data_IF_049482919693
#
_entry.id   IF_049482919693
#
_cell.length_a   1.000
_cell.length_b   1.000
_cell.length_c   1.000
_cell.angle_alpha   90.00
_cell.angle_beta   90.00
_cell.angle_gamma   90.00
#
_symmetry.space_group_name_H-M   'P 1'
#
loop_
_entity.id
_entity.type
_entity.pdbx_description
1 polymer ?
#
# COMPACT_ATOMS: atom_id res chain seq x y z
N UNK A 1 5.97 8.84 5.80
CA UNK A 1 5.48 9.90 7.24
C UNK A 1 4.24 8.71 8.28
N UNK A 2 3.66 8.30 7.50
CA UNK A 2 1.90 7.57 8.33
C UNK A 2 2.80 6.54 8.51
N UNK A 3 3.56 5.55 8.20
CA UNK A 3 4.12 4.67 9.02
C UNK A 3 5.01 5.04 10.47
N UNK A 4 5.57 5.40 10.39
CA UNK A 4 6.57 6.44 11.33
C UNK A 4 5.78 6.94 12.59
N UNK A 5 4.53 7.61 12.02
CA UNK A 5 4.17 8.20 12.99
C UNK A 5 2.95 7.06 13.27
N UNK A 6 2.41 5.95 12.68
CA UNK A 6 2.37 5.18 13.70
C UNK A 6 2.89 3.67 14.43
N UNK A 7 3.76 3.41 14.68
CA UNK A 7 5.00 3.45 14.97
C UNK A 7 5.16 3.65 16.38
N UNK A 8 5.13 4.92 16.76
CA UNK A 8 5.64 5.86 17.52
C UNK A 8 4.09 5.87 18.23
N UNK A 9 2.68 5.97 17.45
CA UNK A 9 1.58 5.58 18.12
C UNK A 9 1.70 4.31 18.73
N UNK A 10 1.89 3.25 18.35
CA UNK A 10 1.75 1.46 18.93
C UNK A 10 2.82 1.76 20.11
N UNK A 11 4.15 2.35 19.65
CA UNK A 11 4.81 2.20 21.07
C UNK A 11 4.36 3.23 22.09
N UNK A 12 3.61 4.36 22.05
CA UNK A 12 2.99 5.21 23.27
C UNK A 12 2.08 4.57 24.03
N UNK A 13 0.93 4.08 22.91
CA UNK A 13 -0.01 3.11 23.45
C UNK A 13 0.38 1.76 24.17
N UNK A 14 1.00 0.96 24.31
CA UNK A 14 1.80 -0.56 24.97
C UNK A 14 2.77 0.81 25.67
N UNK A 15 3.33 1.82 25.75
CA UNK A 15 3.95 2.88 27.28
C UNK A 15 3.18 2.69 28.18
N UNK A 16 1.85 3.55 27.40
CA UNK A 16 1.02 4.04 28.57
C UNK A 16 -0.24 3.07 29.39
N UNK A 17 -0.27 2.00 28.66
CA UNK A 17 -1.04 0.67 29.23
C UNK A 17 -0.34 0.15 30.26
N UNK A 18 1.12 0.04 30.07
CA UNK A 18 1.92 -0.61 31.36
C UNK A 18 1.69 0.20 32.72
N UNK A 19 1.77 1.51 32.66
CA UNK A 19 1.01 2.01 34.01
C UNK A 19 0.42 1.91 34.13
N UNK A 20 -1.01 1.82 33.60
CA UNK A 20 -2.43 2.01 33.52
C UNK A 20 -3.03 0.97 33.88
N UNK A 21 -2.08 -0.71 33.79
CA UNK A 21 -2.34 -1.69 33.91
C UNK A 21 -1.70 -2.14 35.71
N UNK A 22 -1.15 -1.67 36.19
CA UNK A 22 -0.43 -1.46 37.45
C UNK A 22 -1.17 -0.88 38.53
N UNK A 23 -1.71 0.38 38.04
CA UNK A 23 -2.69 1.06 38.79
C UNK A 23 -3.70 -0.10 38.93
N UNK A 24 -4.62 -0.06 37.57
CA UNK A 24 -5.99 -1.42 38.12
C UNK A 24 -5.92 -2.54 38.69
N UNK A 25 -4.68 -3.03 38.72
CA UNK A 25 -3.92 -4.12 39.29
C UNK A 25 -3.66 -3.79 40.97
N UNK A 26 -3.66 -2.76 41.40
CA UNK A 26 -3.41 -2.06 42.73
C UNK A 26 -4.81 -1.21 43.67
N UNK A 27 -5.91 -1.26 42.35
CA UNK A 27 -7.08 -0.29 42.84
C UNK A 27 -8.46 -0.60 42.70
N UNK A 28 -8.28 -1.91 41.72
CA UNK A 28 -9.47 -2.49 41.61
C UNK A 28 -9.76 -3.30 43.02
N UNK A 29 -11.09 -3.37 43.67
CA UNK A 29 -11.44 -4.12 44.70
C UNK A 29 -11.53 -5.58 44.98
N UNK A 30 -11.37 -6.23 45.03
CA UNK A 30 -11.05 -7.95 44.88
C UNK A 30 -12.30 -8.37 44.95
N UNK A 31 -13.29 -7.48 45.34
CA UNK A 31 -14.70 -7.81 46.30
C UNK A 31 -16.58 -7.56 45.49
N UNK A 32 -15.84 -7.48 43.98
CA UNK A 32 -17.01 -7.94 43.20
C UNK A 32 -17.08 -9.64 43.24
N UNK A 33 -18.23 -10.02 43.74
CA UNK A 33 -18.44 -12.00 43.59
C UNK A 33 -17.70 -12.40 42.56
N UNK A 34 -16.78 -12.16 42.14
CA UNK A 34 -15.78 -13.16 41.48
C UNK A 34 -14.49 -13.24 41.33
N UNK A 35 -13.81 -14.48 42.28
CA UNK A 35 -12.49 -14.14 42.87
C UNK A 35 -10.98 -14.08 41.60
N UNK A 36 -11.77 -14.37 40.37
CA UNK A 36 -10.43 -14.04 39.52
C UNK A 36 -10.83 -12.90 38.57
N UNK A 37 -11.82 -11.57 38.90
CA UNK A 37 -11.87 -10.47 38.30
C UNK A 37 -10.69 -9.55 37.91
N UNK A 38 -9.60 -9.39 38.86
CA UNK A 38 -8.48 -8.79 38.56
C UNK A 38 -7.46 -9.40 37.81
N UNK A 39 -7.61 -10.54 37.98
CA UNK A 39 -6.57 -11.28 36.86
C UNK A 39 -7.29 -11.82 35.83
N UNK A 40 -8.39 -11.12 35.26
CA UNK A 40 -9.30 -11.52 33.98
C UNK A 40 -8.74 -9.93 33.47
N UNK A 41 -8.56 -8.91 34.13
CA UNK A 41 -8.32 -7.54 33.68
C UNK A 41 -6.75 -7.41 33.38
N UNK A 42 -6.31 -7.74 34.11
CA UNK A 42 -4.93 -7.52 34.22
C UNK A 42 -4.42 -8.71 33.15
N UNK A 43 -4.79 -9.79 33.08
CA UNK A 43 -4.53 -11.12 31.79
C UNK A 43 -5.02 -10.17 30.46
N UNK A 44 -6.28 -9.65 30.41
CA UNK A 44 -6.57 -8.85 29.27
C UNK A 44 -5.47 -7.88 28.78
N UNK A 45 -5.20 -6.48 29.66
CA UNK A 45 -4.08 -5.86 29.10
C UNK A 45 -2.70 -6.32 28.90
N UNK A 46 -2.26 -7.42 29.55
CA UNK A 46 -1.06 -7.56 29.38
C UNK A 46 -1.02 -8.24 27.92
N UNK A 47 -2.24 -9.13 27.74
CA UNK A 47 -2.38 -9.67 26.03
C UNK A 47 -2.49 -8.28 24.68
N UNK A 48 -3.57 -7.54 24.94
CA UNK A 48 -3.00 -6.06 24.70
C UNK A 48 -2.03 -5.65 24.10
N UNK A 49 -1.04 -5.59 25.35
CA UNK A 49 0.37 -4.62 25.52
C UNK A 49 1.21 -5.83 24.14
N UNK A 50 1.02 -7.16 24.83
CA UNK A 50 2.19 -8.06 23.88
C UNK A 50 1.48 -8.26 22.17
N UNK A 51 0.14 -8.03 22.01
CA UNK A 51 -0.58 -7.43 20.59
C UNK A 51 0.30 -6.40 20.07
N UNK A 52 0.04 -5.29 20.71
CA UNK A 52 0.61 -3.75 20.18
C UNK A 52 2.26 -3.86 20.04
N UNK A 53 2.96 -4.68 20.79
CA UNK A 53 4.28 -4.59 20.75
C UNK A 53 4.70 -6.03 19.77
N UNK A 54 4.08 -6.67 19.92
CA UNK A 54 4.17 -7.83 18.34
C UNK A 54 3.72 -6.75 17.09
N UNK A 55 2.59 -6.08 17.32
CA UNK A 55 2.27 -5.00 15.27
C UNK A 55 3.35 -4.38 15.23
N UNK A 56 4.14 -3.80 16.26
CA UNK A 56 5.14 -2.81 16.15
C UNK A 56 6.09 -3.63 15.87
N UNK A 57 6.53 -4.89 15.96
CA UNK A 57 8.24 -5.35 15.78
C UNK A 57 7.57 -5.86 14.22
N UNK A 58 6.33 -6.71 14.33
CA UNK A 58 6.33 -7.24 12.94
C UNK A 58 5.74 -6.12 11.59
N UNK A 59 5.27 -4.81 11.86
CA UNK A 59 4.78 -3.94 11.30
C UNK A 59 6.44 -3.43 10.77
N UNK A 60 7.23 -3.34 11.85
CA UNK A 60 8.49 -2.94 11.32
C UNK A 60 9.59 -3.41 10.78
N UNK A 61 9.14 -5.25 10.28
CA UNK A 61 9.70 -5.83 9.33
C UNK A 61 8.99 -6.25 8.04
N UNK A 62 8.23 -5.48 8.06
CA UNK A 62 7.22 -5.54 7.06
C UNK A 62 6.59 -7.32 6.61
N UNK A 63 6.11 -7.69 7.79
CA UNK A 63 6.23 -9.28 7.91
C UNK A 63 5.05 -9.52 7.40
N UNK A 64 4.22 -11.09 6.90
CA UNK A 64 3.08 -10.56 6.67
C UNK A 64 1.82 -10.90 7.41
N UNK A 65 2.47 -11.27 8.79
CA UNK A 65 2.12 -11.13 10.30
C UNK A 65 1.20 -10.33 10.72
N UNK A 66 1.73 -9.30 10.50
CA UNK A 66 1.69 -7.63 10.83
C UNK A 66 0.49 -7.85 10.89
N UNK A 67 -0.20 -7.94 9.74
CA UNK A 67 -1.68 -7.65 9.10
C UNK A 67 -2.75 -8.26 10.42
N UNK A 68 -2.37 -9.88 10.50
CA UNK A 68 -3.11 -10.41 10.81
C UNK A 68 -2.67 -10.25 12.62
N UNK A 69 -2.24 -9.30 13.25
CA UNK A 69 -1.60 -9.18 14.67
C UNK A 69 -2.81 -8.11 14.56
N UNK A 70 -2.69 -6.93 13.54
CA UNK A 70 -2.89 -5.65 13.65
C UNK A 70 -4.82 -5.79 13.60
N UNK A 71 -5.01 -6.60 13.18
CA UNK A 71 -6.56 -7.11 13.40
C UNK A 71 -6.30 -7.71 14.66
N UNK A 72 -6.46 -8.29 14.92
CA UNK A 72 -6.07 -9.00 16.39
C UNK A 72 -6.10 -7.90 17.68
N UNK A 73 -5.27 -7.09 17.47
CA UNK A 73 -5.16 -5.93 18.12
C UNK A 73 -6.38 -5.31 18.25
N UNK A 74 -7.02 -4.84 17.15
CA UNK A 74 -8.14 -4.24 16.66
C UNK A 74 -9.75 -4.72 17.21
N UNK A 75 -9.87 -5.83 17.29
CA UNK A 75 -10.33 -6.81 18.06
C UNK A 75 -10.37 -6.46 19.23
N UNK A 76 -9.08 -6.61 19.79
CA UNK A 76 -9.07 -6.47 21.42
C UNK A 76 -9.42 -5.00 21.91
N UNK A 77 -9.12 -4.05 21.42
CA UNK A 77 -9.18 -2.88 21.87
C UNK A 77 -11.43 -2.39 21.58
N UNK A 78 -11.56 -3.14 20.56
CA UNK A 78 -13.40 -3.09 20.32
C UNK A 78 -13.48 -3.78 21.42
N UNK A 79 -13.39 -5.05 21.75
CA UNK A 79 -13.89 -5.20 23.29
C UNK A 79 -13.50 -4.68 24.38
N UNK A 80 -12.31 -3.79 25.04
CA UNK A 80 -11.87 -3.51 25.53
C UNK A 80 -13.01 -2.16 25.93
N UNK A 81 -12.85 -1.04 24.71
CA UNK A 81 -14.02 -0.04 24.55
C UNK A 81 -15.55 -0.98 24.81
N UNK A 82 -15.78 -1.75 24.57
CA UNK A 82 -17.51 -2.48 24.88
C UNK A 82 -17.27 -2.85 26.35
N UNK A 83 -16.50 -3.67 27.02
CA UNK A 83 -16.24 -3.65 28.46
C UNK A 83 -16.27 -2.48 29.22
N UNK A 84 -15.74 -1.85 29.11
CA UNK A 84 -15.79 -0.36 29.79
C UNK A 84 -16.69 0.59 29.60
N UNK A 85 -17.81 0.63 28.23
CA UNK A 85 -19.21 1.34 28.79
C UNK A 85 -20.06 0.14 29.09
N UNK A 86 -20.37 -1.29 29.17
CA UNK A 86 -21.25 -1.96 29.81
C UNK A 86 -21.11 -1.98 31.20
N UNK A 87 -19.59 -1.90 31.29
CA UNK A 87 -19.36 -2.02 33.32
C UNK A 87 -19.46 -0.95 34.23
N UNK A 88 -19.09 0.44 33.39
CA UNK A 88 -19.16 1.74 33.80
C UNK A 88 -21.06 2.28 34.22
N UNK A 89 -21.76 1.10 33.05
CA UNK A 89 -23.49 1.52 32.88
C UNK A 89 -23.87 1.75 34.09
N UNK A 90 -24.17 3.41 34.44
CA UNK A 90 -25.09 3.59 35.45
C UNK A 90 -24.42 4.32 36.81
N UNK A 91 -22.76 4.63 36.37
CA UNK A 91 -22.69 5.44 37.49
C UNK A 91 -23.16 6.99 37.18
N UNK A 92 -22.45 7.81 37.79
CA UNK A 92 -22.88 9.38 38.27
C UNK A 92 -21.80 9.94 37.14
N UNK A 93 -20.70 9.00 36.84
CA UNK A 93 -20.23 10.29 35.20
C UNK A 93 -19.69 9.39 34.17
N UNK A 94 -20.33 8.47 33.55
CA UNK A 94 -20.60 7.66 32.23
C UNK A 94 -20.10 8.14 31.31
N UNK A 95 -19.72 9.07 31.41
CA UNK A 95 -19.63 10.48 29.86
C UNK A 95 -17.87 10.10 29.86
N UNK A 96 -17.05 9.75 31.01
CA UNK A 96 -15.46 9.40 30.69
C UNK A 96 -15.21 8.37 29.81
N UNK A 97 -16.16 7.34 30.07
CA UNK A 97 -15.97 5.72 29.83
C UNK A 97 -16.33 6.24 27.91
N UNK A 98 -17.10 6.26 27.21
CA UNK A 98 -18.09 6.74 26.51
C UNK A 98 -17.02 7.78 25.65
N UNK A 99 -16.37 8.71 26.04
CA UNK A 99 -15.38 9.80 25.70
C UNK A 99 -14.29 8.92 25.12
N UNK A 100 -13.73 8.16 26.00
CA UNK A 100 -12.30 7.59 25.92
C UNK A 100 -12.78 6.62 24.48
N UNK A 101 -13.76 5.77 24.88
CA UNK A 101 -13.96 4.45 23.88
C UNK A 101 -13.91 4.87 22.28
N UNK A 102 -15.10 6.36 22.17
CA UNK A 102 -15.06 7.23 21.23
C UNK A 102 -13.77 7.82 20.01
N UNK A 103 -12.92 8.38 20.95
CA UNK A 103 -11.74 9.07 21.17
C UNK A 103 -10.44 8.30 20.73
N UNK A 104 -9.97 7.49 21.85
CA UNK A 104 -9.01 6.45 21.83
C UNK A 104 -9.03 5.25 21.33
N UNK A 105 -9.70 4.22 21.40
CA UNK A 105 -9.92 2.95 21.46
C UNK A 105 -10.30 2.78 19.84
N UNK A 106 -12.09 3.02 19.49
CA UNK A 106 -12.09 2.90 18.83
C UNK A 106 -11.13 3.68 17.39
N UNK A 107 -10.94 4.93 17.64
CA UNK A 107 -10.44 4.96 16.47
C UNK A 107 -8.64 4.66 16.14
N UNK A 108 -8.30 4.03 16.91
CA UNK A 108 -6.98 3.06 17.55
C UNK A 108 -6.86 2.09 16.64
N UNK A 109 -8.00 1.46 17.16
CA UNK A 109 -8.86 0.05 15.92
C UNK A 109 -9.02 0.47 15.00
N UNK A 110 -9.51 1.17 14.15
CA UNK A 110 -9.80 1.64 12.81
C UNK A 110 -8.73 2.04 12.24
N UNK A 111 -7.43 2.83 13.11
CA UNK A 111 -5.83 2.80 12.44
C UNK A 111 -5.15 1.43 12.10
N UNK A 112 -5.28 0.62 12.99
CA UNK A 112 -4.66 -0.96 13.39
C UNK A 112 -5.33 -1.56 12.00
N UNK A 113 -6.59 -1.14 11.32
CA UNK A 113 -7.28 -1.80 10.47
C UNK A 113 -6.92 -1.48 9.25
N UNK A 114 -6.95 0.07 8.85
CA UNK A 114 -6.66 0.55 7.66
C UNK A 114 -4.93 0.79 7.52
N UNK A 115 -3.92 0.42 8.70
CA UNK A 115 -3.03 0.51 8.36
C UNK A 115 -3.03 -1.35 8.13
N UNK A 116 -3.17 -2.51 9.07
CA UNK A 116 -3.10 -3.65 8.18
C UNK A 116 -3.28 -3.73 6.56
N UNK A 117 -4.78 -2.92 5.99
CA UNK A 117 -4.90 -3.21 4.69
C UNK A 117 -3.67 -2.60 4.11
N UNK A 118 -3.47 -1.15 4.30
CA UNK A 118 -2.58 -0.99 3.34
C UNK A 118 -1.15 -1.65 3.54
N UNK A 119 -0.10 -1.96 4.20
CA UNK A 119 0.68 -3.48 4.44
C UNK A 119 0.15 -4.72 3.35
N UNK A 120 -1.27 -4.74 3.22
CA UNK A 120 -1.63 -5.51 2.19
C UNK A 120 -1.76 -4.96 0.60
N UNK A 121 -1.87 -3.77 0.15
CA UNK A 121 -1.84 -3.15 -1.15
C UNK A 121 -0.59 -2.34 -1.24
N UNK A 122 0.80 -2.41 -0.53
CA UNK A 122 2.07 -2.16 -0.68
C UNK A 122 1.62 -0.24 -0.71
N UNK A 123 0.40 0.19 -0.42
CA UNK A 123 0.51 1.26 0.15
C UNK A 123 0.80 2.39 -1.17
N UNK A 124 0.84 2.11 -2.61
CA UNK A 124 1.18 3.05 -3.75
C UNK A 124 0.24 3.54 -4.24
N UNK A 125 -0.02 5.03 -4.58
CA UNK A 125 -0.93 5.75 -5.04
C UNK A 125 -1.12 5.55 -6.28
N UNK A 126 -2.29 5.06 -6.56
CA UNK A 126 -2.91 4.72 -7.62
C UNK A 126 -3.21 6.11 -8.34
N UNK A 127 -2.74 6.64 -9.75
CA UNK A 127 -2.73 7.20 -10.77
C UNK A 127 -3.43 7.09 -11.60
N UNK A 128 -4.27 7.60 -12.64
CA UNK A 128 -5.01 7.06 -14.15
C UNK A 128 -3.81 7.92 -14.91
N UNK A 129 -3.37 7.07 -16.01
CA UNK A 129 -2.33 7.82 -16.73
C UNK A 129 -2.83 8.80 -17.51
N UNK A 130 -2.23 9.34 -18.09
CA UNK A 130 -2.82 10.94 -18.61
C UNK A 130 -1.84 11.39 -20.07
N UNK A 131 -2.03 11.83 -21.02
CA UNK A 131 -1.23 12.09 -22.24
C UNK A 131 -0.43 13.03 -21.58
N UNK A 132 -0.37 13.84 -20.81
CA UNK A 132 0.77 14.54 -19.82
C UNK A 132 1.89 13.37 -19.46
N UNK A 133 1.03 12.43 -19.06
CA UNK A 133 2.33 11.56 -18.29
C UNK A 133 2.84 10.61 -19.17
N UNK A 134 2.52 10.65 -20.44
CA UNK A 134 2.87 9.63 -21.83
C UNK A 134 3.93 10.42 -22.23
N UNK A 135 4.03 11.99 -22.28
CA UNK A 135 4.53 13.14 -22.56
C UNK A 135 5.73 13.13 -22.03
N UNK A 136 5.63 13.29 -20.59
CA UNK A 136 6.55 13.26 -19.67
C UNK A 136 7.59 12.12 -19.59
N UNK A 137 7.52 10.61 -20.17
CA UNK A 137 7.94 9.55 -19.71
C UNK A 137 8.95 9.83 -21.26
N UNK A 138 8.73 10.00 -22.30
CA UNK A 138 8.93 9.89 -23.69
C UNK A 138 10.07 11.41 -23.28
N UNK A 139 10.40 11.81 -22.50
CA UNK A 139 11.84 12.81 -22.04
C UNK A 139 12.47 12.36 -21.52
N UNK A 140 13.91 12.66 -21.90
CA UNK A 140 15.39 12.08 -21.38
C UNK A 140 15.45 12.57 -19.90
N UNK A 141 15.13 13.94 -20.17
CA UNK A 141 15.02 14.68 -18.68
C UNK A 141 14.60 14.08 -17.37
N UNK A 142 13.06 13.85 -17.78
CA UNK A 142 12.47 13.13 -16.63
C UNK A 142 12.97 11.42 -16.24
N UNK A 143 13.46 10.53 -16.99
CA UNK A 143 14.58 9.19 -16.32
C UNK A 143 15.26 10.01 -15.30
N UNK A 144 16.00 10.99 -16.44
CA UNK A 144 17.44 11.58 -15.32
C UNK A 144 16.65 11.69 -14.12
N UNK A 145 16.02 12.85 -13.89
CA UNK A 145 15.33 13.42 -12.63
C UNK A 145 14.76 12.11 -11.79
N UNK A 146 14.31 11.37 -12.11
CA UNK A 146 13.82 9.88 -11.69
C UNK A 146 14.82 9.50 -10.89
N UNK A 147 15.55 9.33 -11.83
CA UNK A 147 16.93 8.45 -11.43
C UNK A 147 17.67 9.05 -10.24
N UNK A 148 18.15 10.34 -10.22
CA UNK A 148 18.58 11.00 -9.51
C UNK A 148 17.94 11.29 -7.77
N UNK A 149 16.88 11.11 -7.88
CA UNK A 149 15.56 10.57 -6.85
C UNK A 149 15.30 9.64 -6.00
N UNK A 150 15.77 8.56 -6.76
CA UNK A 150 16.26 6.76 -6.64
C UNK A 150 16.85 6.46 -4.85
N UNK A 151 17.69 7.12 -4.66
CA UNK A 151 18.68 7.63 -3.64
C UNK A 151 18.10 8.43 -2.40
N UNK A 152 16.91 9.00 -2.78
CA UNK A 152 16.13 10.05 -1.84
C UNK A 152 15.97 11.46 -2.02
N UNK A 153 15.26 11.94 -0.99
CA UNK A 153 15.12 13.18 -1.25
C UNK A 153 16.25 14.28 -1.38
N UNK A 154 16.14 14.71 -2.90
CA UNK A 154 17.10 15.47 -2.91
C UNK A 154 16.49 17.05 -3.38
N UNK A 155 17.41 18.44 -2.99
CA UNK A 155 17.28 19.78 -3.32
C UNK A 155 17.47 19.81 -5.24
N UNK A 156 16.71 21.26 -5.67
CA UNK A 156 16.71 21.31 -7.27
C UNK A 156 18.45 21.32 -7.32
N UNK A 157 19.34 22.23 -6.72
CA UNK A 157 20.28 22.21 -6.63
C UNK A 157 21.47 20.72 -7.03
N UNK A 158 20.74 19.88 -6.03
CA UNK A 158 21.70 18.69 -5.57
C UNK A 158 21.06 17.53 -7.23
N UNK A 159 20.33 17.68 -7.73
CA UNK A 159 19.65 17.31 -8.73
C UNK A 159 19.98 17.23 -10.22
N UNK A 160 20.57 19.74 -10.48
CA UNK A 160 21.47 19.66 -10.96
C UNK A 160 22.68 18.90 -11.33
N UNK A 161 23.20 19.12 -10.21
CA UNK A 161 24.49 18.66 -10.04
C UNK A 161 24.42 17.44 -10.08
N UNK A 162 23.85 16.33 -10.00
CA UNK A 162 23.85 14.58 -10.33
C UNK A 162 23.48 14.45 -11.97
N UNK A 163 22.26 15.47 -12.44
CA UNK A 163 22.12 15.33 -13.77
C UNK A 163 22.67 16.27 -14.68
N UNK A 164 23.41 17.24 -14.30
CA UNK A 164 23.32 17.84 -15.24
C UNK A 164 22.92 18.85 -16.41
N UNK A 165 21.60 18.77 -16.00
CA UNK A 165 20.59 19.66 -16.53
C UNK A 165 20.27 21.00 -16.48
N UNK A 166 20.55 21.59 -17.27
CA UNK A 166 19.63 23.06 -17.03
C UNK A 166 18.67 23.36 -16.01
N UNK A 167 18.53 24.52 -15.32
CA UNK A 167 17.86 24.93 -13.92
C UNK A 167 16.41 24.76 -14.48
N UNK A 168 16.62 25.55 -15.52
CA UNK A 168 14.90 25.67 -16.39
C UNK A 168 14.28 24.18 -16.28
N UNK A 169 14.90 23.72 -17.03
CA UNK A 169 14.61 22.15 -17.53
C UNK A 169 14.36 21.40 -16.32
N UNK A 170 15.33 21.48 -15.26
CA UNK A 170 14.74 20.42 -13.69
C UNK A 170 13.61 21.11 -13.27
N UNK A 171 13.32 22.61 -12.96
CA UNK A 171 12.32 22.78 -12.55
C UNK A 171 10.64 23.14 -13.53
N UNK A 172 10.99 22.87 -14.79
CA UNK A 172 9.96 22.39 -15.49
C UNK A 172 9.18 21.28 -15.42
N UNK A 173 10.49 20.03 -15.51
CA UNK A 173 10.43 18.41 -15.51
C UNK A 173 9.83 18.41 -13.98
N UNK A 174 10.28 19.13 -12.72
CA UNK A 174 9.60 18.60 -11.52
C UNK A 174 8.48 19.33 -11.60
N UNK A 175 8.30 20.44 -12.13
CA UNK A 175 6.61 20.66 -12.22
C UNK A 175 5.69 19.59 -12.68
N UNK A 176 5.92 19.31 -14.09
CA UNK A 176 5.12 18.25 -14.25
C UNK A 176 4.80 17.26 -13.73
N UNK A 177 6.34 16.53 -13.23
CA UNK A 177 6.45 15.30 -12.49
C UNK A 177 5.36 15.69 -10.86
N UNK A 178 5.31 16.90 -10.60
CA UNK A 178 4.31 17.15 -9.79
C UNK A 178 3.05 16.81 -9.69
N UNK A 179 2.48 17.64 -11.22
CA UNK A 179 1.24 17.53 -11.84
C UNK A 179 1.03 16.17 -11.46
N UNK A 180 1.54 15.11 -12.28
CA UNK A 180 1.15 13.67 -12.31
C UNK A 180 1.38 13.28 -11.33
N UNK A 181 2.33 13.79 -10.29
CA UNK A 181 2.42 13.10 -9.02
C UNK A 181 2.89 11.79 -8.59
N UNK A 182 3.89 11.89 -9.96
CA UNK A 182 5.40 11.17 -9.90
C UNK A 182 6.00 11.77 -8.55
N UNK A 183 6.29 13.33 -8.11
CA UNK A 183 6.87 13.53 -6.89
C UNK A 183 6.36 14.27 -6.55
N UNK A 184 6.87 14.79 -4.91
CA UNK A 184 6.18 15.56 -4.16
C UNK A 184 7.08 16.25 -3.27
N UNK A 185 6.81 17.31 -2.72
CA UNK A 185 7.80 18.03 -2.31
C UNK A 185 8.00 17.52 -0.46
N UNK A 186 9.06 17.58 0.17
CA UNK A 186 9.00 17.35 1.56
C UNK A 186 8.71 18.54 2.38
N UNK A 187 8.75 18.41 3.82
CA UNK A 187 8.42 19.59 4.23
C UNK A 187 9.60 20.48 5.17
N UNK A 188 10.90 20.23 4.47
CA UNK A 188 12.35 20.83 4.51
C UNK A 188 12.66 21.54 2.92
N UNK A 189 11.21 21.25 2.13
CA UNK A 189 11.65 21.49 0.93
C UNK A 189 12.07 21.03 -0.18
N UNK A 190 12.67 19.56 -0.23
CA UNK A 190 13.54 18.42 -0.85
C UNK A 190 12.70 17.85 -1.88
N UNK A 191 12.95 17.43 -3.03
CA UNK A 191 11.91 16.84 -3.50
C UNK A 191 12.30 15.18 -3.50
N UNK A 192 11.09 14.32 -3.42
CA UNK A 192 10.83 12.91 -3.01
C UNK A 192 9.76 12.18 -4.45
N UNK A 193 10.72 11.42 -5.06
CA UNK A 193 9.99 10.64 -5.99
C UNK A 193 9.01 9.64 -4.96
N UNK A 194 7.83 9.74 -5.38
CA UNK A 194 6.93 8.78 -5.12
C UNK A 194 6.33 7.54 -6.15
N UNK A 195 6.47 6.94 -5.54
CA UNK A 195 5.83 5.24 -6.41
C UNK A 195 4.20 5.64 -7.11
N UNK A 196 3.95 4.96 -7.64
CA UNK A 196 2.87 5.60 -8.25
C UNK A 196 2.22 4.04 -9.25
N UNK A 197 0.89 3.32 -9.37
CA UNK A 197 0.56 2.44 -10.20
C UNK A 197 -0.40 2.99 -10.74
N UNK A 198 0.13 3.27 -12.55
CA UNK A 198 -0.54 3.96 -13.25
C UNK A 198 -1.72 2.71 -14.15
N UNK A 199 -2.84 3.43 -13.84
CA UNK A 199 -3.80 2.87 -14.21
C UNK A 199 -4.32 3.26 -15.99
N UNK A 200 -5.02 2.14 -16.47
CA UNK A 200 -5.72 2.55 -17.70
C UNK A 200 -6.74 3.77 -17.82
N UNK A 201 -7.21 4.73 -18.38
CA UNK A 201 -7.93 5.86 -18.29
C UNK A 201 -9.02 5.08 -19.26
N UNK A 202 -10.47 5.47 -18.92
CA UNK A 202 -11.37 4.91 -19.21
C UNK A 202 -11.77 6.10 -20.61
N UNK A 203 -11.96 5.20 -22.07
CA UNK A 203 -11.90 5.59 -23.23
C UNK A 203 -12.62 6.86 -23.42
N UNK A 204 -13.76 7.28 -22.62
CA UNK A 204 -14.61 8.27 -22.68
C UNK A 204 -13.96 9.53 -21.86
N UNK A 205 -13.31 8.90 -21.15
CA UNK A 205 -12.50 10.06 -20.54
C UNK A 205 -11.57 11.23 -20.92
N UNK A 206 -10.90 10.91 -22.46
CA UNK A 206 -10.01 11.41 -22.56
C UNK A 206 -10.96 12.19 -24.11
N UNK A 207 -10.03 13.24 -24.76
CA UNK A 207 -10.14 14.04 -25.48
C UNK A 207 -9.79 13.04 -26.71
N UNK A 208 -9.70 13.27 -27.91
CA UNK A 208 -9.71 12.37 -29.16
C UNK A 208 -8.39 12.73 -29.29
N UNK A 209 -7.47 13.53 -29.13
CA UNK A 209 -6.19 13.89 -29.56
C UNK A 209 -5.00 12.76 -28.19
N UNK A 210 -5.50 13.20 -26.80
CA UNK A 210 -4.84 12.20 -25.56
C UNK A 210 -5.26 10.90 -26.04
N UNK A 211 -6.45 10.53 -26.55
CA UNK A 211 -7.02 9.10 -26.93
C UNK A 211 -5.56 8.67 -27.36
N UNK A 212 -5.79 9.03 -29.00
CA UNK A 212 -4.94 8.93 -29.58
C UNK A 212 -3.32 8.36 -29.20
N UNK A 213 -2.77 9.74 -28.52
CA UNK A 213 -1.50 9.85 -27.92
C UNK A 213 -1.35 8.44 -26.79
N UNK A 214 -2.43 8.29 -25.84
CA UNK A 214 -2.50 7.09 -25.19
C UNK A 214 -2.85 5.75 -25.56
N UNK A 215 -3.33 5.71 -26.53
CA UNK A 215 -3.49 4.11 -26.86
C UNK A 215 -2.11 4.13 -28.22
N UNK A 216 -1.57 4.78 -28.43
CA UNK A 216 -0.42 4.85 -29.07
C UNK A 216 1.12 4.00 -27.81
N UNK A 217 0.85 5.08 -27.06
CA UNK A 217 1.90 4.38 -26.01
C UNK A 217 1.42 3.11 -25.33
N UNK A 218 0.03 2.81 -25.32
CA UNK A 218 -0.21 0.70 -25.55
C UNK A 218 0.42 0.13 -26.11
N UNK A 219 0.01 0.46 -27.30
CA UNK A 219 0.62 -0.06 -28.04
C UNK A 219 2.06 -0.27 -28.60
N UNK A 220 2.62 0.49 -28.28
CA UNK A 220 4.15 0.65 -28.22
C UNK A 220 4.62 -0.46 -27.16
N UNK A 221 3.97 -0.23 -25.86
CA UNK A 221 4.32 -1.04 -24.54
C UNK A 221 3.93 -2.92 -24.94
N UNK A 222 2.99 -3.00 -25.35
CA UNK A 222 2.76 -4.39 -26.00
C UNK A 222 3.43 -5.12 -26.92
N UNK A 223 4.11 -4.13 -28.03
CA UNK A 223 5.14 -4.61 -28.59
C UNK A 223 6.77 -5.45 -28.25
N UNK A 224 6.90 -3.91 -26.98
CA UNK A 224 8.05 -4.03 -26.49
C UNK A 224 7.91 -5.38 -25.22
N UNK A 225 6.93 -5.58 -24.58
CA UNK A 225 6.87 -6.60 -24.17
C UNK A 225 6.79 -8.08 -24.77
N UNK A 226 5.89 -7.88 -26.19
CA UNK A 226 6.28 -9.46 -27.14
C UNK A 226 7.53 -9.53 -27.31
N UNK A 227 8.33 -8.35 -27.50
CA UNK A 227 10.12 -8.54 -27.81
C UNK A 227 10.91 -9.30 -26.53
N UNK A 228 10.49 -9.00 -25.61
CA UNK A 228 10.95 -9.38 -24.47
C UNK A 228 10.53 -10.75 -23.83
N UNK A 229 9.36 -11.24 -24.22
CA UNK A 229 9.17 -12.40 -24.04
C UNK A 229 9.52 -13.28 -24.73
N UNK A 230 9.45 -13.23 -26.13
CA UNK A 230 10.32 -13.83 -27.17
C UNK A 230 11.73 -14.08 -26.88
N UNK A 231 12.21 -12.48 -26.64
CA UNK A 231 14.04 -12.73 -25.90
C UNK A 231 14.13 -13.72 -24.63
N UNK A 232 12.75 -13.75 -23.41
CA UNK A 232 12.96 -14.78 -22.36
C UNK A 232 12.67 -16.34 -22.84
N UNK A 233 11.71 -16.40 -23.66
CA UNK A 233 11.78 -17.87 -24.44
C UNK A 233 13.20 -18.45 -25.20
N UNK A 234 13.73 -17.34 -25.93
CA UNK A 234 14.85 -17.88 -26.43
C UNK A 234 16.04 -18.28 -25.76
N UNK A 235 15.82 -17.27 -24.61
CA UNK A 235 17.42 -17.19 -23.30
C UNK A 235 16.89 -18.14 -21.68
N UNK A 236 15.73 -18.96 -21.49
CA UNK A 236 15.14 -20.11 -20.70
C UNK A 236 16.22 -20.67 -19.82
N UNK A 237 16.95 -21.21 -20.70
CA UNK A 237 17.70 -22.26 -20.43
C UNK A 237 18.85 -21.59 -19.50
N UNK A 238 19.27 -20.97 -19.55
CA UNK A 238 19.75 -19.72 -18.87
C UNK A 238 19.21 -18.88 -17.36
N UNK A 239 18.12 -19.38 -17.43
CA UNK A 239 17.58 -18.02 -16.36
C UNK A 239 17.59 -19.08 -15.06
N UNK A 240 17.81 -20.56 -14.90
CA UNK A 240 17.67 -21.09 -13.52
C UNK A 240 16.58 -20.95 -12.98
N UNK A 241 16.12 -20.78 -11.55
CA UNK A 241 15.37 -20.68 -10.75
C UNK A 241 15.07 -19.24 -10.69
N UNK A 242 15.33 -18.28 -11.26
CA UNK A 242 15.29 -16.83 -11.91
C UNK A 242 13.68 -17.15 -12.83
N UNK A 243 13.26 -18.03 -13.25
CA UNK A 243 12.12 -17.98 -13.61
C UNK A 243 11.27 -18.41 -12.84
N UNK A 244 9.47 -17.99 -12.79
CA UNK A 244 8.68 -18.39 -12.29
C UNK A 244 6.82 -17.97 -13.46
N UNK A 245 6.47 -19.37 -13.82
CA UNK A 245 5.13 -18.89 -14.05
C UNK A 245 4.06 -20.42 -14.16
N UNK A 246 3.23 -19.51 -14.24
CA UNK A 246 1.88 -20.32 -13.67
C UNK A 246 1.27 -19.78 -14.73
N UNK A 247 0.23 -21.58 -15.81
CA UNK A 247 -1.01 -21.27 -16.51
C UNK A 247 -1.93 -21.46 -15.86
N UNK A 248 -3.37 -20.76 -15.87
CA UNK A 248 -4.23 -20.92 -15.03
C UNK A 248 -5.43 -20.65 -16.06
N UNK A 249 -6.88 -21.11 -16.46
CA UNK A 249 -7.96 -20.46 -17.00
C UNK A 249 -9.06 -20.60 -15.98
N UNK A 250 -9.31 -19.35 -15.91
CA UNK A 250 -10.59 -18.53 -15.06
C UNK A 250 -11.64 -18.26 -16.41
N UNK A 251 -13.03 -17.98 -15.82
CA UNK A 251 -14.43 -18.41 -16.26
C UNK A 251 -14.61 -16.93 -14.63
N UNK A 252 -14.89 -15.88 -15.07
CA UNK A 252 -14.65 -15.04 -14.16
C UNK A 252 -15.80 -13.84 -15.19
N UNK A 253 -17.19 -13.11 -13.95
CA UNK A 253 -17.57 -11.89 -14.59
C UNK A 253 -16.52 -11.03 -14.72
N UNK A 254 -16.78 -9.71 -15.50
CA UNK A 254 -16.14 -8.51 -15.38
C UNK A 254 -15.97 -7.90 -14.20
N UNK A 255 -16.97 -8.03 -13.90
CA UNK A 255 -16.43 -7.52 -12.08
C UNK A 255 -15.68 -8.13 -11.54
N UNK A 256 -15.69 -9.35 -11.43
CA UNK A 256 -14.97 -10.31 -10.60
C UNK A 256 -13.65 -10.36 -11.49
N UNK A 257 -12.99 -9.58 -12.28
CA UNK A 257 -11.76 -9.87 -13.22
C UNK A 257 -11.50 -8.68 -12.60
N UNK A 258 -12.24 -7.13 -12.70
CA UNK A 258 -11.63 -6.05 -12.00
C UNK A 258 -11.49 -6.53 -10.80
N UNK A 259 -12.29 -7.13 -10.26
CA UNK A 259 -11.19 -7.17 -8.40
C UNK A 259 -9.99 -8.31 -8.55
N UNK A 260 -10.26 -9.28 -9.19
CA UNK A 260 -8.79 -9.99 -9.23
C UNK A 260 -7.51 -9.26 -9.89
N UNK A 261 -8.19 -8.31 -10.31
CA UNK A 261 -6.72 -7.79 -11.15
C UNK A 261 -6.17 -6.41 -10.31
N UNK A 262 -7.11 -5.71 -9.16
CA UNK A 262 -7.01 -5.12 -7.98
C UNK A 262 -6.11 -5.81 -7.06
N UNK A 263 -6.61 -7.03 -6.28
CA UNK A 263 -5.98 -7.75 -5.55
C UNK A 263 -4.42 -8.01 -5.88
N UNK A 264 -4.13 -8.64 -6.91
CA UNK A 264 -3.15 -9.19 -7.78
C UNK A 264 -2.29 -7.90 -7.74
N UNK A 265 -2.33 -6.83 -8.54
CA UNK A 265 -1.32 -5.49 -8.06
C UNK A 265 -1.18 -5.58 -7.21
N UNK A 266 -2.02 -5.44 -5.75
CA UNK A 266 -2.07 -5.34 -4.34
C UNK A 266 -0.97 -6.32 -4.24
N UNK A 267 -1.00 -7.54 -4.22
CA UNK A 267 0.01 -8.25 -4.36
C UNK A 267 1.61 -7.92 -5.02
N UNK A 268 1.85 -8.09 -6.27
CA UNK A 268 2.73 -7.30 -6.57
C UNK A 268 3.51 -5.69 -5.79
N UNK A 269 2.65 -5.01 -5.64
CA UNK A 269 2.98 -3.54 -5.91
C UNK A 269 3.58 -3.71 -3.92
N UNK A 270 3.05 -5.00 -3.43
CA UNK A 270 3.35 -5.09 -1.85
C UNK A 270 5.41 -5.47 -1.93
N UNK A 271 5.62 -6.52 -2.96
CA UNK A 271 6.68 -7.48 -3.27
C UNK A 271 7.57 -6.29 -3.64
N UNK A 272 7.39 -5.47 -4.85
CA UNK A 272 7.78 -4.34 -5.59
C UNK A 272 8.83 -3.16 -4.65
N UNK A 273 8.28 -3.03 -3.20
CA UNK A 273 8.67 -2.23 -2.36
C UNK A 273 9.60 -2.66 -0.95
N UNK A 274 10.12 -4.15 -1.38
CA UNK A 274 10.70 -4.78 -0.61
C UNK A 274 12.54 -4.06 -0.42
N UNK A 275 12.84 -3.68 -1.96
CA UNK A 275 14.15 -3.42 -1.63
C UNK A 275 14.28 -1.95 -2.86
N UNK A 276 14.49 -0.81 -2.44
CA UNK A 276 14.61 0.23 -3.78
C UNK A 276 15.54 -0.07 -4.64
N UNK A 277 16.93 -0.50 -4.71
CA UNK A 277 18.02 -0.24 -5.13
C UNK A 277 18.17 -2.24 -5.57
N UNK A 278 19.05 -2.35 -6.82
CA UNK A 278 19.48 -3.73 -6.62
C UNK A 278 20.68 -3.92 -5.69
N UNK A 279 20.58 -4.79 -5.06
CA UNK A 279 21.54 -5.54 -4.18
C UNK A 279 22.59 -6.51 -4.91
N UNK A 280 23.38 -7.02 -4.57
CA UNK A 280 24.49 -8.48 -4.78
C UNK A 280 24.00 -9.43 -4.64
N UNK A 281 22.61 -9.60 -3.79
CA UNK A 281 21.37 -11.04 -3.65
C UNK A 281 19.63 -10.90 -4.55
N UNK A 282 19.76 -9.75 -5.05
CA UNK A 282 18.57 -9.35 -5.25
C UNK A 282 19.17 -9.11 -7.35
N UNK A 283 17.92 -9.27 -8.18
CA UNK A 283 17.38 -9.30 -9.35
C UNK A 283 16.32 -8.10 -9.94
N UNK A 284 16.68 -7.54 -10.65
CA UNK A 284 15.32 -7.26 -11.59
C UNK A 284 14.54 -7.82 -12.41
N UNK A 285 13.56 -8.11 -11.93
CA UNK A 285 12.63 -9.12 -12.64
C UNK A 285 11.70 -8.23 -13.33
N UNK A 286 11.70 -8.96 -14.60
CA UNK A 286 9.74 -8.15 -15.40
C UNK A 286 9.09 -9.08 -14.46
N UNK A 287 7.94 -8.75 -13.85
CA UNK A 287 6.49 -9.50 -13.50
C UNK A 287 5.30 -8.87 -14.28
N UNK A 288 4.82 -9.99 -15.01
CA UNK A 288 3.85 -9.71 -15.62
C UNK A 288 2.68 -10.70 -15.63
N UNK A 289 1.28 -9.86 -15.51
CA UNK A 289 -0.21 -10.09 -15.50
C UNK A 289 -1.06 -9.91 -16.69
N UNK A 290 -1.58 -10.72 -17.21
CA UNK A 290 -1.92 -10.48 -18.60
C UNK A 290 -3.31 -11.37 -18.21
N UNK A 291 -4.48 -10.64 -19.22
CA UNK A 291 -5.96 -11.23 -18.79
C UNK A 291 -6.79 -10.78 -20.20
N UNK A 292 -7.12 -12.08 -20.72
CA UNK A 292 -7.67 -11.61 -22.00
C UNK A 292 -8.71 -12.53 -22.74
N UNK A 293 -9.63 -12.84 -22.80
CA UNK A 293 -10.41 -13.49 -23.62
C UNK A 293 -9.61 -14.74 -24.51
N UNK A 294 -10.06 -16.01 -24.65
CA UNK A 294 -9.45 -16.88 -25.11
C UNK A 294 -10.38 -17.05 -26.71
N UNK A 295 -9.71 -16.46 -28.27
CA UNK A 295 -10.04 -16.46 -29.31
C UNK A 295 -11.62 -16.88 -29.65
N UNK A 296 -11.47 -18.45 -29.08
CA UNK A 296 -12.72 -19.06 -29.32
C UNK A 296 -13.91 -18.19 -28.73
N UNK A 297 -13.75 -17.60 -27.69
CA UNK A 297 -14.86 -17.27 -26.80
C UNK A 297 -15.43 -15.82 -27.17
N UNK A 298 -13.99 -15.26 -27.53
CA UNK A 298 -14.23 -13.75 -28.43
C UNK A 298 -14.93 -14.02 -29.57
N UNK A 299 -14.65 -14.85 -30.05
CA UNK A 299 -15.63 -15.52 -31.78
C UNK A 299 -16.91 -15.56 -31.63
N UNK A 300 -17.21 -16.38 -29.90
CA UNK A 300 -18.74 -16.57 -29.39
C UNK A 300 -19.60 -15.19 -29.43
N UNK A 301 -18.87 -14.32 -28.70
CA UNK A 301 -19.37 -13.03 -28.39
C UNK A 301 -19.59 -12.53 -29.19
N UNK A 302 -18.82 -11.89 -30.37
CA UNK A 302 -19.02 -11.31 -31.69
C UNK A 302 -20.30 -11.95 -32.21
N UNK A 303 -20.25 -13.39 -32.62
CA UNK A 303 -21.53 -14.54 -33.40
C UNK A 303 -22.50 -14.16 -32.44
N UNK A 304 -22.94 -13.86 -31.33
CA UNK A 304 -24.17 -13.56 -30.40
C UNK A 304 -24.66 -12.16 -29.99
N UNK A 305 -23.10 -10.62 -30.54
CA UNK A 305 -23.77 -9.53 -31.15
C UNK A 305 -24.11 -9.44 -32.49
N UNK A 306 -23.63 -10.14 -33.02
CA UNK A 306 -24.23 -10.09 -34.56
C UNK A 306 -25.79 -10.09 -35.02
N UNK A 307 -26.25 -10.98 -34.05
CA UNK A 307 -27.79 -11.66 -34.25
C UNK A 307 -28.71 -10.63 -33.31
N UNK A 308 -27.82 -9.44 -32.85
CA UNK A 308 -28.93 -8.28 -32.49
C UNK A 308 -29.12 -7.14 -33.11
#
# INVERSE_FOLDING_TARGET
MIRRLLLVLLAVCAAVLLPWTTYLGRTLPASHQADGWRVAWVGFDIALMLLLACALWLGRRRHRMATSVMTATAALLGCDAWFDIVLDWGAPDDWASIAMACVVEIPLAVVLLVSGRQLLSGGMARHTLTAEDVRLQRRPSTAQILEALEDGPATVEAIIELTGLQPSVVEETLRGLRRSRHVRRSRGGRWVAVPISLQRPAAESLSPEDRQTVEAFYDGKILQETELFEWAAAQHSEFADWVKGSRSRMLLTERELIRFDREYLDLVMRYAQLHAAPTGQTRELAVRWYAFPTREDHERVLAAGADR
#
